data_IF_599982170978
#
_entry.id   IF_599982170978
#
_cell.length_a   1.000
_cell.length_b   1.000
_cell.length_c   1.000
_cell.angle_alpha   90.00
_cell.angle_beta   90.00
_cell.angle_gamma   90.00
#
_symmetry.space_group_name_H-M   'P 1'
#
loop_
_entity.id
_entity.type
_entity.pdbx_description
1 polymer ?
#
# COMPACT_ATOMS: atom_id res chain seq x y z
N UNK A 1 65.84 -6.45 35.66
CA UNK A 1 65.08 -5.65 36.80
C UNK A 1 64.25 -4.09 36.37
N UNK A 2 63.11 -4.63 36.75
CA UNK A 2 61.81 -3.44 35.73
C UNK A 2 61.75 -2.64 37.05
N UNK A 3 61.93 -1.23 36.95
CA UNK A 3 61.87 -0.37 37.81
C UNK A 3 60.08 -0.14 38.23
N UNK A 4 59.25 -0.25 39.13
CA UNK A 4 58.29 -0.25 40.18
C UNK A 4 57.91 1.36 39.86
N UNK A 5 57.27 1.72 38.72
CA UNK A 5 56.94 3.16 38.98
C UNK A 5 55.62 3.82 39.66
N UNK A 6 55.29 2.94 40.67
CA UNK A 6 54.46 2.90 41.51
C UNK A 6 54.10 3.66 42.63
N UNK A 7 55.04 5.20 43.04
CA UNK A 7 54.93 6.10 43.69
C UNK A 7 53.69 6.67 44.05
N UNK A 8 53.17 6.79 45.57
CA UNK A 8 51.66 7.27 45.74
C UNK A 8 51.39 8.85 44.67
N UNK A 9 50.57 8.45 44.05
CA UNK A 9 49.58 9.44 43.07
C UNK A 9 48.94 10.99 44.04
N UNK A 10 50.16 11.49 43.62
CA UNK A 10 50.00 13.07 44.20
C UNK A 10 48.30 13.45 44.10
N UNK A 11 47.67 13.98 45.35
CA UNK A 11 46.34 15.13 45.07
C UNK A 11 45.97 15.55 43.80
N UNK A 12 46.98 16.21 43.28
CA UNK A 12 46.84 16.88 41.96
C UNK A 12 46.77 16.47 41.04
N UNK A 13 47.31 15.13 40.86
CA UNK A 13 47.31 14.31 39.77
C UNK A 13 45.98 13.17 39.45
N UNK A 14 45.38 12.95 40.88
CA UNK A 14 44.29 12.32 41.16
C UNK A 14 42.98 13.41 40.87
N UNK A 15 43.12 14.58 41.51
CA UNK A 15 42.33 15.27 40.97
C UNK A 15 42.50 15.91 39.28
N UNK A 16 42.90 15.82 38.66
CA UNK A 16 43.47 15.59 37.27
C UNK A 16 42.70 14.69 36.39
N UNK A 17 42.85 13.49 37.23
CA UNK A 17 42.57 12.31 36.46
C UNK A 17 40.45 12.36 36.46
N UNK A 18 40.39 12.81 37.96
CA UNK A 18 38.73 12.85 38.05
C UNK A 18 38.16 13.96 37.38
N UNK A 19 38.60 14.73 37.09
CA UNK A 19 38.34 16.48 36.06
C UNK A 19 38.25 15.23 34.62
N UNK A 20 39.04 14.96 34.30
CA UNK A 20 39.34 14.19 32.91
C UNK A 20 38.22 13.37 32.54
N UNK A 21 37.96 12.14 33.66
CA UNK A 21 36.99 11.24 33.78
C UNK A 21 35.36 12.00 33.49
N UNK A 22 35.23 13.25 34.22
CA UNK A 22 34.01 13.71 34.64
C UNK A 22 33.97 14.71 33.40
N UNK A 23 34.97 14.84 32.55
CA UNK A 23 34.64 15.71 31.09
C UNK A 23 34.22 14.72 30.05
N UNK A 24 34.87 13.34 29.98
CA UNK A 24 34.38 12.37 29.03
C UNK A 24 33.46 12.03 29.50
N UNK A 25 32.34 11.58 30.92
CA UNK A 25 31.28 11.40 30.80
C UNK A 25 30.61 12.14 30.70
N UNK A 26 30.36 13.71 30.69
CA UNK A 26 29.52 14.49 30.11
C UNK A 26 29.90 14.37 28.85
N UNK A 27 30.63 14.61 28.36
CA UNK A 27 31.36 14.29 26.92
C UNK A 27 29.85 13.16 25.81
N UNK A 28 29.94 11.65 26.69
CA UNK A 28 29.47 10.39 26.43
C UNK A 28 28.05 10.98 26.77
N UNK A 29 27.70 11.12 28.03
CA UNK A 29 26.10 12.10 28.08
C UNK A 29 25.40 12.83 27.20
N UNK A 30 26.14 13.67 26.39
CA UNK A 30 26.04 14.90 25.48
C UNK A 30 25.24 14.03 24.21
N UNK A 31 26.30 12.95 23.37
CA UNK A 31 26.27 11.91 22.36
C UNK A 31 25.07 11.12 22.21
N UNK A 32 25.35 10.83 23.94
CA UNK A 32 23.75 9.79 23.67
C UNK A 32 22.34 10.48 24.12
N UNK A 33 22.24 11.55 24.49
CA UNK A 33 21.25 12.56 24.47
C UNK A 33 20.95 12.81 23.18
N UNK A 34 22.02 13.43 22.33
CA UNK A 34 21.76 13.92 20.81
C UNK A 34 21.38 12.31 19.61
N UNK A 35 22.06 11.47 20.29
CA UNK A 35 21.44 10.01 19.44
C UNK A 35 19.96 10.09 20.02
N UNK A 36 19.27 10.10 21.52
CA UNK A 36 18.20 10.06 21.53
C UNK A 36 17.16 10.67 21.11
N UNK A 37 17.83 12.14 20.91
CA UNK A 37 16.78 13.19 20.76
C UNK A 37 16.67 12.78 19.25
N UNK A 38 17.61 12.40 18.29
CA UNK A 38 17.42 11.92 16.74
C UNK A 38 16.84 11.24 16.48
N UNK A 39 16.93 9.63 17.07
CA UNK A 39 16.12 8.62 17.45
C UNK A 39 14.55 9.09 17.82
N UNK A 40 13.86 9.70 18.71
CA UNK A 40 12.86 10.09 19.29
C UNK A 40 12.26 11.38 17.87
N UNK A 41 12.81 12.19 16.89
CA UNK A 41 12.42 12.62 16.13
C UNK A 41 12.20 11.67 14.91
N UNK A 42 12.98 11.06 14.48
CA UNK A 42 12.73 10.20 13.37
C UNK A 42 11.52 9.80 13.75
N UNK A 43 11.27 9.06 14.90
CA UNK A 43 10.11 7.98 15.27
C UNK A 43 8.75 8.79 15.16
N UNK A 44 8.80 10.07 15.69
CA UNK A 44 7.80 11.07 15.51
C UNK A 44 7.48 11.29 14.22
N UNK A 45 8.25 11.70 13.16
CA UNK A 45 8.38 11.43 11.63
C UNK A 45 7.57 10.49 11.26
N UNK A 46 7.72 9.08 11.47
CA UNK A 46 7.69 8.06 10.95
C UNK A 46 5.85 7.73 11.01
N UNK A 47 5.94 7.94 12.61
CA UNK A 47 4.11 7.62 13.43
C UNK A 47 3.72 8.74 12.31
N UNK A 48 3.36 9.81 12.37
CA UNK A 48 3.11 11.03 11.37
C UNK A 48 2.93 10.08 10.18
N UNK A 49 3.65 9.90 9.20
CA UNK A 49 3.88 9.45 8.01
C UNK A 49 2.77 8.49 7.73
N UNK A 50 2.76 6.85 8.87
CA UNK A 50 2.57 5.94 8.97
C UNK A 50 0.53 6.41 9.28
N UNK A 51 0.44 7.56 10.07
CA UNK A 51 -1.11 8.14 10.31
C UNK A 51 -1.38 8.41 8.82
N UNK A 52 -1.04 9.47 8.19
CA UNK A 52 -0.79 9.97 7.03
C UNK A 52 -1.51 9.23 5.69
N UNK A 53 -0.87 7.90 5.75
CA UNK A 53 -0.64 6.68 4.83
C UNK A 53 -2.03 6.18 4.95
N UNK A 54 -2.18 5.64 6.47
CA UNK A 54 -3.50 4.78 6.37
C UNK A 54 -4.20 5.42 6.24
N UNK A 55 -4.76 7.27 7.12
CA UNK A 55 -5.93 7.96 6.49
C UNK A 55 -6.15 7.92 4.86
N UNK A 56 -5.16 8.53 4.09
CA UNK A 56 -5.30 8.49 2.33
C UNK A 56 -5.57 6.97 1.90
N UNK A 57 -5.11 6.29 2.22
CA UNK A 57 -5.54 4.59 2.55
C UNK A 57 -6.96 3.76 2.62
N UNK A 58 -7.36 4.51 3.68
CA UNK A 58 -8.61 4.19 4.33
C UNK A 58 -9.57 5.22 2.63
N UNK A 59 -9.31 6.61 3.23
CA UNK A 59 -10.45 7.38 2.37
C UNK A 59 -10.29 6.78 0.77
N UNK A 60 -9.37 6.18 0.09
CA UNK A 60 -9.52 5.51 -1.35
C UNK A 60 -10.43 4.61 -1.10
N UNK A 61 -10.07 3.36 -0.13
CA UNK A 61 -11.09 2.09 0.14
C UNK A 61 -12.40 2.37 -0.17
N UNK A 62 -12.75 3.39 1.32
CA UNK A 62 -13.95 4.03 0.74
C UNK A 62 -14.44 4.57 -0.37
N UNK A 63 -13.91 5.04 -1.32
CA UNK A 63 -14.21 5.90 -2.19
C UNK A 63 -14.67 4.29 -3.29
N UNK A 64 -13.76 4.26 -3.20
CA UNK A 64 -13.63 2.68 -4.02
C UNK A 64 -14.72 1.82 -3.60
N UNK A 65 -15.22 1.51 -2.61
CA UNK A 65 -16.50 0.78 -2.05
C UNK A 65 -17.76 1.27 -2.53
N UNK A 66 -17.28 2.62 -1.96
CA UNK A 66 -18.72 3.54 -2.62
C UNK A 66 -19.34 3.84 -3.73
N UNK A 67 -18.45 3.43 -4.88
CA UNK A 67 -17.98 3.66 -6.54
C UNK A 67 -18.75 2.18 -6.63
N UNK A 68 -18.42 1.36 -5.98
CA UNK A 68 -18.74 -0.17 -6.80
C UNK A 68 -20.17 -0.69 -6.25
N UNK A 69 -20.45 0.12 -4.85
CA UNK A 69 -21.73 -0.07 -4.21
C UNK A 69 -22.66 0.56 -5.03
N UNK A 70 -22.47 1.67 -5.80
CA UNK A 70 -23.17 2.86 -6.36
C UNK A 70 -23.71 2.09 -7.98
N UNK A 71 -22.71 1.24 -8.59
CA UNK A 71 -22.48 0.59 -9.68
C UNK A 71 -23.71 -0.93 -9.21
N UNK A 72 -23.13 -1.50 -8.14
CA UNK A 72 -24.33 -2.49 -7.77
C UNK A 72 -25.56 -2.25 -7.86
N UNK A 73 -26.33 -0.69 -7.24
CA UNK A 73 -27.38 -0.55 -6.80
C UNK A 73 -27.86 -0.01 -8.84
N UNK A 74 -27.27 0.88 -9.44
CA UNK A 74 -27.66 0.69 -10.74
C UNK A 74 -27.87 -0.39 -11.15
N UNK A 75 -27.33 -1.40 -11.21
CA UNK A 75 -27.30 -2.66 -11.86
C UNK A 75 -28.61 -3.18 -11.51
N UNK A 76 -28.73 -3.45 -10.03
CA UNK A 76 -29.86 -3.98 -9.39
C UNK A 76 -31.19 -2.83 -9.44
N UNK A 77 -31.16 -1.81 -9.72
CA UNK A 77 -32.63 -1.10 -10.40
C UNK A 77 -32.47 -1.54 -12.04
N UNK A 78 -31.54 -1.34 -13.47
CA UNK A 78 -31.63 -1.53 -14.03
C UNK A 78 -32.52 -2.91 -14.48
N UNK A 79 -31.92 -3.99 -13.63
CA UNK A 79 -33.10 -5.40 -14.10
C UNK A 79 -34.38 -5.57 -13.29
N UNK A 80 -34.62 -4.41 -12.11
CA UNK A 80 -36.11 -4.49 -12.17
C UNK A 80 -36.51 -3.51 -13.10
N UNK A 81 -36.08 -3.09 -13.63
CA UNK A 81 -36.86 -2.02 -15.03
C UNK A 81 -36.63 -2.68 -16.45
N UNK A 82 -35.62 -3.85 -16.24
CA UNK A 82 -35.78 -5.00 -17.30
C UNK A 82 -37.34 -5.68 -17.23
N UNK A 83 -37.41 -6.03 -15.84
CA UNK A 83 -38.88 -6.81 -15.45
C UNK A 83 -40.02 -5.94 -16.32
N UNK A 84 -39.95 -4.59 -15.51
CA UNK A 84 -40.91 -3.74 -15.99
C UNK A 84 -41.31 -3.64 -17.25
N UNK A 85 -40.15 -3.82 -18.33
CA UNK A 85 -40.34 -3.26 -19.65
C UNK A 85 -40.74 -4.62 -19.97
N UNK A 86 -40.63 -5.69 -19.24
CA UNK A 86 -41.01 -7.50 -19.70
C UNK A 86 -42.80 -7.79 -20.09
N UNK A 87 -43.42 -6.53 -18.95
CA UNK A 87 -44.93 -6.70 -18.58
C UNK A 87 -45.21 -6.84 -17.34
N UNK A 88 -44.15 -7.07 -16.24
CA UNK A 88 -44.01 -7.41 -14.72
C UNK A 88 -45.20 -6.26 -14.09
N UNK A 89 -45.41 -6.35 -13.25
CA UNK A 89 -46.40 -5.37 -12.44
C UNK A 89 -45.33 -5.01 -11.11
N UNK A 90 -45.28 -3.49 -10.56
CA UNK A 90 -44.64 -3.17 -9.50
C UNK A 90 -45.27 -4.83 -8.50
N UNK A 91 -46.12 -4.90 -7.83
CA UNK A 91 -46.18 -6.13 -7.34
C UNK A 91 -45.84 -7.19 -7.08
N UNK A 92 -45.82 -8.24 -8.58
CA UNK A 92 -45.42 -8.66 -9.18
C UNK A 92 -43.79 -8.89 -8.91
N UNK A 93 -43.06 -7.88 -8.91
CA UNK A 93 -41.53 -7.39 -9.25
C UNK A 93 -41.37 -7.66 -7.37
N UNK A 94 -42.16 -6.60 -6.70
CA UNK A 94 -41.94 -6.48 -5.12
C UNK A 94 -41.88 -7.85 -4.63
N UNK A 95 -43.06 -8.90 -4.91
CA UNK A 95 -42.77 -10.37 -4.43
C UNK A 95 -41.34 -10.85 -4.90
N UNK A 96 -41.20 -11.16 -6.31
CA UNK A 96 -40.15 -12.01 -6.77
C UNK A 96 -38.66 -11.40 -5.83
N UNK A 97 -38.53 -9.98 -5.55
CA UNK A 97 -37.24 -9.93 -5.19
C UNK A 97 -37.52 -9.56 -3.20
N UNK A 98 -38.65 -10.04 -2.78
CA UNK A 98 -38.68 -9.74 -1.69
C UNK A 98 -38.63 -8.08 -0.89
N UNK A 99 -39.17 -7.53 -1.75
CA UNK A 99 -39.12 -6.08 -0.95
C UNK A 99 -40.73 -5.48 -1.19
N UNK A 100 -40.57 -4.17 -0.25
CA UNK A 100 -42.00 -3.63 -0.52
C UNK A 100 -42.60 -2.77 -1.62
N UNK A 101 -43.66 -2.70 -2.35
CA UNK A 101 -43.64 -2.61 -3.54
C UNK A 101 -43.58 -0.78 -3.95
N UNK A 102 -43.66 0.01 -2.53
CA UNK A 102 -42.92 1.17 -3.11
C UNK A 102 -41.37 1.65 -3.00
N UNK A 103 -40.76 0.02 -2.50
CA UNK A 103 -39.20 0.22 -3.01
C UNK A 103 -39.16 -0.10 -4.26
N UNK A 104 -39.71 -0.92 -4.53
CA UNK A 104 -39.88 -1.48 -6.12
C UNK A 104 -40.20 -0.81 -6.67
N UNK A 105 -41.31 0.17 -6.75
CA UNK A 105 -41.44 1.53 -7.44
C UNK A 105 -40.30 2.58 -7.71
N UNK A 106 -40.01 2.89 -6.23
CA UNK A 106 -38.68 3.69 -6.21
C UNK A 106 -37.81 3.39 -7.50
N UNK A 107 -36.94 1.85 -7.09
CA UNK A 107 -35.61 1.63 -7.89
C UNK A 107 -36.11 1.52 -9.24
N UNK A 108 -37.15 1.24 -9.91
CA UNK A 108 -37.66 0.89 -11.27
C UNK A 108 -37.59 2.48 -11.32
N UNK A 109 -38.53 3.22 -11.06
CA UNK A 109 -38.56 4.94 -11.41
C UNK A 109 -36.97 5.95 -11.58
N UNK A 110 -36.06 5.29 -10.39
CA UNK A 110 -34.86 5.84 -10.46
C UNK A 110 -33.95 5.79 -11.65
N UNK A 111 -34.05 4.55 -12.62
CA UNK A 111 -33.54 4.31 -13.62
C UNK A 111 -33.99 4.92 -14.71
N UNK A 112 -34.94 5.57 -14.67
CA UNK A 112 -35.68 6.71 -15.81
C UNK A 112 -35.20 7.71 -15.28
N UNK A 113 -35.02 8.36 -14.66
CA UNK A 113 -34.37 9.48 -14.43
C UNK A 113 -32.59 9.45 -14.30
N UNK A 114 -31.60 8.71 -14.35
CA UNK A 114 -30.56 8.66 -14.68
C UNK A 114 -30.47 8.41 -16.24
N UNK A 115 -31.67 7.65 -16.60
CA UNK A 115 -31.70 7.47 -18.51
C UNK A 115 -31.12 8.84 -19.16
N UNK A 116 -32.23 9.71 -18.45
CA UNK A 116 -32.19 11.23 -19.34
C UNK A 116 -31.21 12.04 -19.21
N UNK A 117 -29.95 11.80 -18.13
CA UNK A 117 -28.70 12.18 -18.25
C UNK A 117 -27.50 11.28 -18.90
N UNK A 118 -27.52 10.12 -19.43
CA UNK A 118 -26.99 9.37 -19.49
C UNK A 118 -26.77 9.38 -21.43
N UNK A 119 -26.13 10.16 -21.83
CA UNK A 119 -25.65 10.18 -23.29
C UNK A 119 -25.32 9.02 -23.47
N UNK A 120 -25.23 8.24 -24.87
CA UNK A 120 -25.16 6.99 -25.15
C UNK A 120 -23.69 6.62 -25.62
N UNK A 121 -22.95 6.36 -25.58
CA UNK A 121 -21.36 6.28 -25.72
C UNK A 121 -21.44 5.19 -26.90
N UNK A 122 -21.35 5.34 -28.07
CA UNK A 122 -21.46 4.59 -28.98
C UNK A 122 -20.10 4.74 -29.63
N UNK A 123 -19.33 3.90 -30.20
CA UNK A 123 -17.95 3.30 -31.18
C UNK A 123 -16.73 3.87 -30.44
N UNK A 124 -15.86 3.30 -30.62
CA UNK A 124 -15.89 1.95 -31.83
C UNK A 124 -14.29 1.32 -31.08
N UNK A 125 -14.31 -0.29 -31.66
CA UNK A 125 -13.27 -0.30 -31.72
C UNK A 125 -11.34 -0.43 -32.10
N UNK A 126 -10.65 -0.07 -31.93
CA UNK A 126 -8.98 -0.66 -32.51
C UNK A 126 -8.66 0.13 -33.49
N UNK A 127 -7.75 0.92 -34.38
CA UNK A 127 -6.70 0.59 -35.17
C UNK A 127 -5.05 0.65 -34.73
N UNK A 128 -4.64 0.18 -34.89
CA UNK A 128 -3.07 0.26 -34.96
C UNK A 128 -2.85 1.10 -36.01
N UNK A 129 -1.46 2.01 -35.51
CA UNK A 129 -0.92 2.47 -36.57
C UNK A 129 0.51 2.95 -35.99
N UNK A 130 1.59 2.74 -36.33
CA UNK A 130 3.12 3.30 -36.10
C UNK A 130 3.56 4.41 -37.45
N UNK A 131 4.23 5.07 -37.03
CA UNK A 131 5.03 6.03 -37.96
C UNK A 131 5.70 7.53 -37.44
N UNK A 132 6.21 7.72 -36.29
CA UNK A 132 7.65 8.23 -37.20
C UNK A 132 7.75 9.36 -37.82
N UNK A 133 8.18 10.45 -37.10
CA UNK A 133 8.96 11.46 -37.78
C UNK A 133 9.45 12.51 -36.50
N UNK A 134 10.20 12.19 -35.90
CA UNK A 134 11.93 12.71 -36.78
C UNK A 134 12.00 14.51 -36.60
N UNK A 135 13.19 15.05 -36.08
CA UNK A 135 13.95 15.97 -36.24
C UNK A 135 15.11 16.00 -34.70
N UNK A 136 16.23 15.50 -35.14
CA UNK A 136 17.50 15.89 -34.84
C UNK A 136 17.35 17.07 -34.14
N UNK A 137 18.57 17.40 -32.92
CA UNK A 137 19.82 17.35 -33.75
C UNK A 137 20.79 17.38 -32.20
N UNK A 138 22.47 16.34 -32.27
CA UNK A 138 23.18 16.35 -32.04
C UNK A 138 23.54 16.09 -30.20
N UNK A 139 24.71 15.87 -29.33
CA UNK A 139 25.83 15.41 -29.74
C UNK A 139 26.88 15.39 -28.33
N UNK A 140 27.81 14.29 -28.14
CA UNK A 140 28.80 14.14 -27.02
C UNK A 140 28.24 12.87 -26.17
N UNK A 141 28.94 11.42 -26.30
CA UNK A 141 30.11 10.74 -26.67
C UNK A 141 30.88 10.18 -24.83
N UNK A 142 30.62 9.17 -24.90
CA UNK A 142 31.61 8.12 -24.08
C UNK A 142 30.71 7.26 -23.63
N UNK A 143 31.24 5.78 -24.21
CA UNK A 143 30.94 4.48 -23.61
C UNK A 143 30.92 3.76 -22.66
N UNK A 144 30.26 2.51 -22.94
CA UNK A 144 30.24 1.33 -21.89
C UNK A 144 29.14 0.63 -21.33
N UNK A 145 28.75 0.25 -22.31
CA UNK A 145 29.56 -1.48 -22.78
C UNK A 145 28.84 -2.28 -21.78
N UNK A 146 28.36 -3.40 -22.72
CA UNK A 146 27.45 -4.62 -22.58
C UNK A 146 26.67 -5.24 -21.44
N UNK A 147 25.26 -5.33 -21.64
CA UNK A 147 24.74 -6.42 -22.39
C UNK A 147 25.06 -7.52 -22.10
N UNK A 148 23.73 -8.56 -21.21
CA UNK A 148 24.04 -9.88 -21.29
C UNK A 148 22.07 -10.31 -20.51
N UNK A 149 21.21 -10.53 -21.42
CA UNK A 149 20.68 -10.99 -22.14
C UNK A 149 19.95 -11.95 -21.48
N UNK A 150 19.08 -12.47 -21.58
CA UNK A 150 18.08 -13.59 -21.75
C UNK A 150 18.28 -14.62 -21.00
N UNK A 151 17.12 -15.29 -20.81
CA UNK A 151 16.77 -16.47 -20.72
C UNK A 151 15.63 -16.82 -19.65
N UNK A 152 14.37 -16.88 -19.36
CA UNK A 152 13.19 -17.73 -20.53
C UNK A 152 12.81 -18.62 -19.08
N UNK A 153 11.46 -18.50 -18.24
CA UNK A 153 10.31 -19.10 -17.66
C UNK A 153 10.17 -20.45 -18.69
N UNK A 154 9.21 -21.56 -17.90
CA UNK A 154 8.36 -21.64 -17.08
C UNK A 154 8.35 -23.43 -16.80
N UNK A 155 8.33 -23.49 -15.13
CA UNK A 155 7.02 -24.91 -15.61
C UNK A 155 6.65 -25.11 -13.95
N UNK A 156 5.72 -25.29 -13.69
CA UNK A 156 5.11 -26.33 -12.51
C UNK A 156 4.84 -27.29 -12.54
N UNK A 157 4.35 -28.08 -11.70
CA UNK A 157 3.74 -29.21 -11.38
C UNK A 157 4.55 -30.44 -10.66
N UNK A 158 4.21 -31.05 -9.29
CA UNK A 158 2.97 -30.78 -8.84
C UNK A 158 2.97 -33.01 -8.77
N UNK A 159 3.51 -32.63 -7.11
CA UNK A 159 3.15 -34.40 -6.47
C UNK A 159 2.47 -34.45 -5.18
N UNK A 160 2.02 -35.11 -4.81
CA UNK A 160 1.36 -35.66 -3.88
C UNK A 160 1.81 -36.75 -2.93
N UNK A 161 1.92 -36.50 -1.21
CA UNK A 161 0.88 -37.55 -0.69
C UNK A 161 2.34 -38.61 -0.06
N UNK A 162 1.52 -38.83 1.10
CA UNK A 162 2.08 -40.15 1.86
C UNK A 162 2.65 -39.85 3.55
N UNK A 163 2.19 -39.48 4.42
CA UNK A 163 1.88 -39.92 5.67
C UNK A 163 2.83 -40.84 6.16
N UNK A 164 3.44 -40.58 7.56
CA UNK A 164 4.04 -41.48 8.37
C UNK A 164 4.83 -40.82 9.77
N UNK A 165 4.32 -40.61 11.28
CA UNK A 165 3.52 -41.45 12.12
C UNK A 165 5.48 -41.53 12.76
N UNK A 166 5.30 -40.93 14.25
CA UNK A 166 6.51 -41.43 14.83
C UNK A 166 7.05 -40.56 15.76
N UNK A 167 6.12 -40.60 16.71
CA UNK A 167 6.41 -40.46 18.24
C UNK A 167 8.19 -40.46 18.83
N UNK A 168 8.63 -39.06 19.93
CA UNK A 168 9.67 -39.93 20.79
C UNK A 168 8.81 -38.50 21.84
N UNK A 169 8.41 -38.82 22.51
CA UNK A 169 8.86 -38.45 24.37
C UNK A 169 10.19 -38.73 24.86
N UNK A 170 10.48 -37.87 26.14
CA UNK A 170 11.94 -38.12 26.60
C UNK A 170 12.53 -37.17 26.30
N UNK A 171 12.99 -36.03 27.69
CA UNK A 171 13.20 -36.23 28.97
C UNK A 171 13.16 -34.60 29.60
#
# INVERSE_FOLDING_TARGET
>A
MTPSNGGPVSARERARRANAQRLSDAQMHLKNQEQDLVSYFDATRDEQKINDDVTTRIERLRRDAETKLDAAHERRARALAELKKRGETYASIAALVDLSVPEATRLVKSTKSARSTARPDIGSAAENDAGDASSTEEHLESPGDSALTSSADPSTEGDAGADGEGARSIA
#
